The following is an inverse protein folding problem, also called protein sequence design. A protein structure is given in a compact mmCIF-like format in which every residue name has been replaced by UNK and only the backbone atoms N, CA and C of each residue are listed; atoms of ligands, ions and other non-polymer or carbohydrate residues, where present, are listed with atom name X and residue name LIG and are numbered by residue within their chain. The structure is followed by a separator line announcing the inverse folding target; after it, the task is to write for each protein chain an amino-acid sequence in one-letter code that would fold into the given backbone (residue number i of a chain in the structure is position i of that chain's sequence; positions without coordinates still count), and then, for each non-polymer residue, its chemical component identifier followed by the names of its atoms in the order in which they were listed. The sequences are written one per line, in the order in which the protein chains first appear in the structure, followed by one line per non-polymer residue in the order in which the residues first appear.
data_IF_489402533399
#
_entry.id   IF_489402533399
#
_cell.length_a   1.000
_cell.length_b   1.000
_cell.length_c   1.000
_cell.angle_alpha   90.00
_cell.angle_beta   90.00
_cell.angle_gamma   90.00
#
_symmetry.space_group_name_H-M   'P 1'
#
loop_
_entity.id
_entity.type
_entity.pdbx_description
1 polymer ?
#
# COMPACT_ATOMS: atom_id res chain seq x y z
N UNK A 1 49.31 41.66 23.71
CA UNK A 1 47.89 42.39 23.31
C UNK A 1 47.45 41.36 22.71
N UNK A 2 46.23 40.25 23.02
CA UNK A 2 45.47 39.47 22.11
C UNK A 2 44.31 40.56 21.84
N UNK A 3 44.44 39.94 20.21
CA UNK A 3 43.37 40.48 19.79
C UNK A 3 42.05 39.78 20.31
N UNK A 4 40.82 40.47 20.25
CA UNK A 4 39.45 40.14 21.17
C UNK A 4 38.76 39.40 19.78
N UNK A 5 38.58 37.74 19.95
CA UNK A 5 37.90 37.06 19.50
C UNK A 5 36.77 37.96 19.07
N UNK A 6 36.17 37.63 17.88
CA UNK A 6 34.86 38.74 17.69
C UNK A 6 33.92 37.75 18.55
N UNK A 7 32.90 38.37 19.58
CA UNK A 7 31.65 37.48 19.68
C UNK A 7 31.15 36.87 18.70
N UNK A 8 30.81 37.47 17.55
CA UNK A 8 29.78 37.20 16.58
C UNK A 8 30.74 35.55 16.46
N UNK A 9 32.03 35.51 16.10
CA UNK A 9 32.48 34.29 15.51
C UNK A 9 32.68 33.27 16.70
N UNK A 10 32.63 33.54 18.19
CA UNK A 10 32.14 32.81 19.44
C UNK A 10 30.88 32.35 19.32
N UNK A 11 29.70 33.12 19.03
CA UNK A 11 28.82 32.52 19.09
C UNK A 11 28.11 31.41 17.63
N UNK A 12 28.89 31.94 16.68
CA UNK A 12 28.58 30.99 15.27
C UNK A 12 29.64 29.49 15.63
N UNK A 13 30.44 29.55 16.61
CA UNK A 13 31.25 28.47 16.76
C UNK A 13 30.50 27.41 17.59
N UNK A 14 29.76 27.87 18.55
CA UNK A 14 29.04 27.53 19.58
C UNK A 14 27.71 26.20 19.12
N UNK A 15 27.28 27.61 17.95
CA UNK A 15 26.14 26.74 17.37
C UNK A 15 26.47 25.83 16.28
N UNK A 16 27.52 25.94 15.39
CA UNK A 16 27.91 24.79 14.94
C UNK A 16 28.46 23.56 15.57
N UNK A 17 29.18 24.23 16.81
CA UNK A 17 29.54 22.86 17.39
C UNK A 17 28.42 22.01 18.15
N UNK A 18 27.17 22.49 18.55
CA UNK A 18 26.18 22.37 19.54
C UNK A 18 25.30 21.04 18.24
N UNK A 19 25.46 21.95 17.31
CA UNK A 19 24.49 21.10 15.82
C UNK A 19 25.55 19.74 15.52
N UNK A 20 26.16 19.73 15.76
CA UNK A 20 27.47 18.32 15.50
C UNK A 20 27.30 17.60 16.39
N UNK A 21 27.16 17.51 17.64
CA UNK A 21 26.90 16.90 18.51
C UNK A 21 25.25 16.34 18.77
N UNK A 22 24.83 17.28 18.65
CA UNK A 22 22.80 16.52 17.82
C UNK A 22 22.80 16.03 17.42
N UNK A 23 23.51 16.40 15.67
CA UNK A 23 22.82 15.66 14.92
C UNK A 23 23.95 14.09 14.43
N UNK A 24 25.29 14.48 14.86
CA UNK A 24 26.08 12.89 15.25
C UNK A 24 26.70 13.13 16.14
N UNK A 25 26.53 13.40 17.23
CA UNK A 25 27.25 12.42 18.78
C UNK A 25 26.00 11.38 19.57
N UNK A 26 25.03 11.63 18.57
CA UNK A 26 23.66 10.50 19.42
C UNK A 26 23.28 9.80 18.45
N UNK A 27 23.10 8.43 19.11
CA UNK A 27 22.74 7.52 18.61
C UNK A 27 21.46 6.71 19.08
N UNK A 28 20.29 6.38 18.46
CA UNK A 28 20.63 7.05 17.01
C UNK A 28 19.83 8.07 16.56
N UNK A 29 19.67 8.65 15.20
CA UNK A 29 19.85 9.83 14.70
C UNK A 29 18.88 10.01 15.25
N UNK A 30 18.74 11.50 15.67
CA UNK A 30 17.51 12.23 16.15
C UNK A 30 16.64 12.76 15.41
N UNK A 31 15.27 12.50 15.46
CA UNK A 31 14.34 12.83 15.02
C UNK A 31 14.68 14.65 14.52
N UNK A 32 14.62 15.09 12.95
CA UNK A 32 14.73 16.31 12.65
C UNK A 32 13.62 17.29 13.66
N UNK A 33 12.34 17.12 14.26
CA UNK A 33 11.93 18.07 15.21
C UNK A 33 12.23 18.42 16.88
N UNK A 34 13.31 17.50 16.96
CA UNK A 34 13.95 17.26 18.31
C UNK A 34 14.91 17.90 17.93
N UNK A 35 15.79 18.03 16.79
CA UNK A 35 16.89 18.63 16.56
C UNK A 35 17.10 19.89 16.66
N UNK A 36 16.05 20.63 15.74
CA UNK A 36 15.46 21.59 15.36
C UNK A 36 15.02 22.66 16.90
N UNK A 37 14.43 21.39 17.65
CA UNK A 37 13.93 22.12 19.43
C UNK A 37 15.01 22.69 19.51
N UNK A 38 16.13 21.26 19.92
CA UNK A 38 18.08 21.52 21.14
C UNK A 38 18.40 22.51 20.17
N UNK A 39 17.97 23.24 19.17
CA UNK A 39 19.38 24.27 17.69
C UNK A 39 18.24 25.22 18.56
N UNK A 40 17.29 25.95 18.54
CA UNK A 40 16.11 26.67 19.02
C UNK A 40 16.54 27.17 20.38
N UNK A 41 16.69 26.49 21.23
CA UNK A 41 17.18 26.80 22.67
C UNK A 41 18.59 27.33 22.76
N UNK A 42 19.38 26.58 22.00
CA UNK A 42 20.74 26.57 21.95
C UNK A 42 21.10 28.50 21.17
N UNK A 43 20.48 28.17 20.24
CA UNK A 43 20.28 29.72 19.97
C UNK A 43 19.69 30.68 20.66
N UNK A 44 18.87 30.35 21.41
CA UNK A 44 18.22 31.70 22.40
C UNK A 44 18.98 31.69 23.43
N UNK A 45 19.73 30.82 24.11
CA UNK A 45 20.72 30.89 24.91
C UNK A 45 21.51 31.41 24.53
N UNK A 46 22.18 31.45 23.63
CA UNK A 46 23.68 32.19 23.26
C UNK A 46 23.38 33.46 23.18
N UNK A 47 21.76 33.73 22.65
CA UNK A 47 21.67 35.24 22.27
C UNK A 47 21.54 36.00 23.36
N UNK A 48 20.96 35.49 24.52
CA UNK A 48 20.49 35.81 25.80
C UNK A 48 22.39 35.88 26.46
N UNK A 49 22.93 35.25 26.67
CA UNK A 49 24.51 35.16 26.88
C UNK A 49 24.94 36.45 26.57
N UNK A 50 25.18 37.10 24.87
CA UNK A 50 25.36 37.79 24.20
C UNK A 50 24.79 39.10 24.65
N UNK A 51 23.40 39.64 25.00
CA UNK A 51 22.83 40.53 25.23
C UNK A 51 23.00 40.52 26.88
N UNK A 52 23.80 40.28 27.30
CA UNK A 52 23.66 39.99 29.38
C UNK A 52 24.72 40.89 29.67
N UNK A 53 25.38 41.62 28.40
CA UNK A 53 26.59 43.12 28.40
C UNK A 53 26.16 43.65 27.41
N UNK A 54 27.17 44.81 27.45
CA UNK A 54 26.62 46.48 26.45
C UNK A 54 27.90 46.47 25.83
N UNK A 55 29.01 45.80 26.33
CA UNK A 55 30.00 45.55 25.38
C UNK A 55 29.74 44.27 24.55
N UNK A 56 29.44 43.42 24.96
CA UNK A 56 29.64 41.96 24.59
C UNK A 56 28.44 42.54 23.25
N UNK A 57 27.26 42.92 23.38
CA UNK A 57 26.21 43.37 22.66
C UNK A 57 26.97 43.90 21.19
N UNK A 58 27.78 45.07 21.57
CA UNK A 58 28.24 45.70 20.57
C UNK A 58 29.30 45.19 19.59
N UNK A 59 30.27 44.68 20.99
CA UNK A 59 31.51 43.33 19.90
C UNK A 59 30.70 42.51 18.96
N UNK A 60 29.20 41.85 19.44
CA UNK A 60 28.70 40.87 18.62
C UNK A 60 27.89 41.60 16.90
N UNK A 61 27.15 42.73 17.53
CA UNK A 61 27.24 43.93 16.03
C UNK A 61 27.82 44.27 15.55
N UNK A 62 28.88 44.53 16.12
CA UNK A 62 29.82 45.34 15.60
C UNK A 62 30.19 44.85 13.27
N UNK A 63 30.82 43.25 13.97
CA UNK A 63 30.96 43.27 11.97
C UNK A 63 29.81 42.77 11.04
N UNK A 64 28.92 42.55 11.76
CA UNK A 64 27.40 42.76 11.17
C UNK A 64 27.20 44.27 10.40
N UNK A 65 27.06 45.33 11.51
CA UNK A 65 27.29 46.24 10.89
C UNK A 65 28.52 47.00 9.79
N UNK A 66 29.53 46.55 10.15
CA UNK A 66 30.47 46.97 9.90
C UNK A 66 30.32 46.21 8.17
N UNK A 67 29.74 44.99 7.59
CA UNK A 67 29.39 44.41 6.34
C UNK A 67 28.27 45.28 6.16
N UNK A 68 27.71 46.17 6.57
CA UNK A 68 26.90 47.08 5.78
C UNK A 68 26.79 48.05 5.70
N UNK A 69 28.12 48.85 6.19
CA UNK A 69 28.24 50.16 5.72
C UNK A 69 29.67 50.05 5.35
N UNK A 70 30.65 49.36 5.33
CA UNK A 70 31.82 49.82 5.07
C UNK A 70 32.06 49.65 3.45
N UNK A 71 32.70 50.48 3.05
CA UNK A 71 32.68 50.29 0.94
C UNK A 71 33.61 49.50 1.12
N UNK A 72 34.61 49.25 1.65
CA UNK A 72 35.56 48.04 1.22
C UNK A 72 35.06 46.95 1.17
N UNK A 73 33.93 46.58 2.02
CA UNK A 73 33.43 45.06 2.21
C UNK A 73 32.06 45.33 0.88
N UNK A 74 31.97 46.18 0.26
CA UNK A 74 30.90 46.49 -0.49
C UNK A 74 30.57 44.98 -1.56
N UNK A 75 32.00 44.22 -1.94
CA UNK A 75 32.08 42.66 -2.86
C UNK A 75 31.06 41.94 -1.83
N UNK A 76 31.08 41.67 -0.67
CA UNK A 76 31.03 40.46 0.61
C UNK A 76 29.38 41.23 0.55
N UNK A 77 29.30 42.16 0.67
CA UNK A 77 27.65 42.50 1.35
C UNK A 77 26.91 42.45 0.01
N UNK A 78 27.19 42.14 -1.23
CA UNK A 78 26.64 41.98 -2.55
C UNK A 78 26.29 40.43 -2.53
N UNK A 79 27.62 39.97 -2.42
CA UNK A 79 27.69 38.36 -2.40
C UNK A 79 26.53 37.98 -1.43
N UNK A 80 26.62 38.17 -0.49
CA UNK A 80 25.34 38.04 0.57
C UNK A 80 24.13 38.74 0.09
N UNK A 81 23.94 39.41 -0.29
CA UNK A 81 22.52 39.89 -0.54
C UNK A 81 21.99 38.70 -2.25
N UNK A 82 22.82 38.45 -2.82
CA UNK A 82 22.68 37.25 -3.80
C UNK A 82 22.44 36.20 -3.06
N UNK A 83 23.47 35.18 -2.58
CA UNK A 83 23.52 33.78 -1.52
C UNK A 83 22.29 33.80 -0.75
N UNK A 84 21.60 34.55 0.00
CA UNK A 84 21.00 34.45 1.59
C UNK A 84 19.83 34.00 0.07
N UNK A 85 19.23 35.08 -0.41
CA UNK A 85 18.20 34.82 -1.08
C UNK A 85 18.12 33.58 -2.21
N UNK A 86 19.05 33.02 -2.60
CA UNK A 86 19.45 31.75 -3.86
C UNK A 86 19.36 30.54 -2.01
N UNK A 87 19.78 30.45 -1.10
CA UNK A 87 19.75 29.50 -0.25
C UNK A 87 18.12 29.54 0.61
N UNK A 88 17.56 30.07 0.89
CA UNK A 88 16.17 29.93 1.40
C UNK A 88 15.25 30.00 0.07
N UNK A 89 15.39 30.04 -0.99
CA UNK A 89 14.76 29.83 -1.97
C UNK A 89 14.61 28.01 -2.36
N UNK A 90 16.29 27.71 -2.34
CA UNK A 90 16.29 26.36 -2.60
C UNK A 90 16.09 25.86 -0.89
N UNK A 91 16.06 25.82 -0.01
CA UNK A 91 15.32 25.40 1.31
C UNK A 91 13.60 25.61 0.85
N UNK A 92 13.25 26.54 0.50
CA UNK A 92 11.93 26.26 0.54
C UNK A 92 11.19 25.75 -1.16
N UNK A 93 12.11 25.35 -2.26
CA UNK A 93 12.16 24.45 -3.15
C UNK A 93 12.28 22.76 -2.12
N UNK A 94 13.20 22.50 -1.58
CA UNK A 94 13.24 21.33 -1.15
C UNK A 94 12.17 20.83 -0.32
N UNK A 95 11.72 21.79 0.58
CA UNK A 95 10.63 21.40 1.36
C UNK A 95 8.72 21.17 0.32
N UNK A 96 8.82 21.85 0.00
CA UNK A 96 7.71 22.19 -1.08
C UNK A 96 7.91 20.95 -2.43
N UNK A 97 9.16 20.78 -3.17
CA UNK A 97 9.27 19.85 -3.74
C UNK A 97 8.88 18.74 -3.61
N UNK A 98 7.75 17.88 -4.12
CA UNK A 98 7.07 16.59 -4.47
C UNK A 98 8.32 15.41 -4.13
N UNK A 99 8.71 14.87 -3.07
CA UNK A 99 9.07 13.70 -2.75
C UNK A 99 8.51 12.46 -4.04
N UNK A 100 9.90 11.51 -4.64
CA UNK A 100 9.19 10.52 -5.42
C UNK A 100 8.80 9.28 -4.93
N UNK A 101 8.40 9.55 -3.75
CA UNK A 101 8.04 8.31 -2.55
C UNK A 101 6.47 8.17 -2.51
N UNK A 102 5.90 6.76 -3.11
CA UNK A 102 4.68 7.05 -3.31
C UNK A 102 4.14 6.73 -1.20
N UNK A 103 2.93 7.76 -1.15
CA UNK A 103 2.50 8.17 0.11
C UNK A 103 1.93 6.45 0.63
N UNK A 104 3.11 6.55 2.03
CA UNK A 104 2.97 5.45 2.98
C UNK A 104 1.77 4.93 3.48
N UNK A 105 0.45 5.65 3.23
CA UNK A 105 -1.09 5.33 3.32
C UNK A 105 -1.06 4.06 2.49
N UNK A 106 -1.28 2.81 3.84
CA UNK A 106 -1.71 1.58 2.65
C UNK A 106 -2.83 1.77 2.21
N UNK A 107 -2.82 1.82 0.77
CA UNK A 107 -3.54 1.71 0.19
C UNK A 107 -4.94 0.65 0.32
N UNK A 108 -5.25 1.37 1.27
CA UNK A 108 -7.04 0.39 1.79
C UNK A 108 -7.79 0.64 0.53
N UNK A 109 -7.91 -0.69 -0.48
CA UNK A 109 -8.54 -0.82 -1.41
C UNK A 109 -10.17 -0.56 -1.08
N UNK A 110 -10.48 -0.14 0.26
CA UNK A 110 -11.62 -0.57 0.47
C UNK A 110 -11.72 0.03 1.98
N UNK A 111 -12.38 0.92 2.68
CA UNK A 111 -12.58 1.09 4.25
C UNK A 111 -13.25 -0.55 4.81
N UNK A 112 -12.72 -0.70 5.83
CA UNK A 112 -13.30 -1.87 6.28
C UNK A 112 -14.64 -1.52 6.51
N UNK A 113 -15.20 -2.63 6.74
CA UNK A 113 -17.09 -2.18 6.86
C UNK A 113 -17.25 -1.95 8.60
N UNK A 114 -18.26 -1.33 8.86
CA UNK A 114 -18.11 -1.11 10.34
C UNK A 114 -18.89 -2.27 10.74
N UNK A 115 -18.83 -2.86 12.53
CA UNK A 115 -19.30 -4.17 12.68
C UNK A 115 -20.61 -4.39 12.24
N UNK A 116 -21.59 -3.14 12.19
CA UNK A 116 -22.92 -3.40 12.12
C UNK A 116 -23.79 -2.21 12.25
N UNK A 117 -24.69 -2.02 11.15
CA UNK A 117 -25.50 -1.10 10.77
C UNK A 117 -27.09 -0.67 11.01
N UNK A 118 -27.34 0.27 11.72
CA UNK A 118 -28.95 0.33 11.50
C UNK A 118 -29.59 0.82 10.16
N UNK A 119 -30.52 -0.66 9.67
CA UNK A 119 -31.05 -0.31 8.53
C UNK A 119 -32.68 -0.88 8.55
N UNK A 120 -33.77 0.37 8.54
CA UNK A 120 -34.57 0.57 8.87
C UNK A 120 -35.19 0.42 10.07
N UNK A 121 -34.02 0.55 11.33
CA UNK A 121 -34.67 0.80 12.53
C UNK A 121 -34.44 -0.89 13.23
N UNK A 122 -33.64 -1.54 12.45
CA UNK A 122 -33.34 -2.90 13.18
C UNK A 122 -31.58 -3.11 13.03
N UNK A 123 -30.79 -3.06 13.96
CA UNK A 123 -29.56 -3.24 13.57
C UNK A 123 -29.18 -5.10 12.89
N UNK A 124 -28.09 -4.51 11.75
CA UNK A 124 -27.54 -5.98 10.84
C UNK A 124 -26.23 -5.96 11.25
N UNK A 125 -25.96 -7.56 12.12
CA UNK A 125 -24.17 -7.43 12.30
C UNK A 125 -23.71 -8.18 10.55
N UNK A 126 -23.27 -7.17 10.09
CA UNK A 126 -22.03 -7.21 8.98
C UNK A 126 -21.22 -8.52 9.03
N UNK A 127 -20.85 -9.10 10.26
CA UNK A 127 -19.93 -10.13 10.60
C UNK A 127 -20.54 -10.98 10.47
N UNK A 128 -21.71 -11.34 10.81
CA UNK A 128 -22.49 -12.81 10.76
C UNK A 128 -21.73 -13.40 9.37
N UNK A 129 -21.13 -14.26 9.73
CA UNK A 129 -20.72 -15.59 8.46
C UNK A 129 -22.19 -15.89 7.75
N UNK A 130 -23.29 -16.50 8.41
CA UNK A 130 -24.47 -17.02 7.96
C UNK A 130 -25.90 -16.37 8.03
N UNK A 131 -25.95 -15.64 6.71
CA UNK A 131 -26.71 -14.33 6.00
C UNK A 131 -28.33 -15.01 6.12
N UNK A 132 -29.33 -14.69 5.89
CA UNK A 132 -30.72 -15.15 6.08
C UNK A 132 -30.76 -15.79 4.62
N UNK A 133 -30.63 -15.52 3.64
CA UNK A 133 -30.67 -16.60 2.16
C UNK A 133 -29.82 -17.69 2.59
N UNK A 134 -28.57 -18.18 2.96
CA UNK A 134 -28.07 -18.55 2.94
C UNK A 134 -28.40 -19.57 3.89
N UNK A 135 -28.95 -19.28 4.79
CA UNK A 135 -29.52 -20.26 6.36
C UNK A 135 -31.18 -20.82 5.50
N UNK A 136 -31.55 -20.61 4.71
CA UNK A 136 -32.92 -20.83 4.19
C UNK A 136 -32.64 -21.74 2.87
N UNK A 137 -31.21 -21.61 2.59
CA UNK A 137 -31.16 -22.59 0.98
C UNK A 137 -30.21 -24.14 1.82
N UNK A 138 -29.93 -23.50 3.24
CA UNK A 138 -29.06 -24.19 3.85
C UNK A 138 -30.06 -25.77 4.44
N UNK A 139 -31.51 -24.85 5.10
CA UNK A 139 -32.73 -25.72 5.38
C UNK A 139 -33.60 -26.40 4.23
N UNK A 140 -33.13 -25.86 3.41
CA UNK A 140 -34.08 -26.53 1.85
C UNK A 140 -33.18 -26.24 0.83
N UNK A 141 -32.44 -26.84 0.11
CA UNK A 141 -31.65 -26.32 -1.09
C UNK A 141 -32.48 -26.12 -2.11
N UNK A 142 -34.18 -26.90 -2.16
CA UNK A 142 -34.93 -26.17 -3.29
C UNK A 142 -34.79 -24.60 -3.38
N UNK A 143 -34.66 -23.54 -2.37
CA UNK A 143 -34.88 -22.57 -2.13
C UNK A 143 -33.62 -21.66 -2.94
N UNK A 144 -32.61 -22.20 -3.28
CA UNK A 144 -31.57 -21.96 -4.33
C UNK A 144 -31.82 -21.02 -5.53
N UNK A 145 -33.03 -22.10 -6.18
CA UNK A 145 -33.13 -21.62 -7.70
C UNK A 145 -33.89 -19.82 -7.53
N UNK A 146 -34.62 -19.92 -6.15
CA UNK A 146 -36.00 -19.03 -6.19
C UNK A 146 -35.04 -17.96 -5.35
N UNK A 147 -34.36 -17.76 -4.79
CA UNK A 147 -33.14 -16.98 -4.21
C UNK A 147 -32.37 -16.22 -5.25
N UNK A 148 -31.84 -17.07 -6.45
CA UNK A 148 -31.11 -16.65 -7.84
C UNK A 148 -31.97 -16.20 -7.99
N UNK A 149 -33.52 -16.15 -8.58
CA UNK A 149 -34.48 -15.95 -9.67
C UNK A 149 -34.43 -14.56 -9.06
N UNK A 150 -35.03 -14.66 -7.52
CA UNK A 150 -35.61 -13.08 -7.12
C UNK A 150 -34.22 -12.11 -6.83
N UNK A 151 -33.10 -12.49 -6.77
CA UNK A 151 -31.88 -11.84 -6.36
C UNK A 151 -31.70 -11.00 -7.94
N UNK A 152 -31.79 -11.80 -9.17
CA UNK A 152 -31.50 -11.78 -10.48
C UNK A 152 -32.50 -10.33 -10.95
N UNK A 153 -33.93 -10.61 -10.62
CA UNK A 153 -34.87 -9.84 -11.06
C UNK A 153 -34.95 -8.17 -10.17
N UNK A 154 -34.06 -8.12 -8.73
CA UNK A 154 -34.01 -6.99 -8.48
C UNK A 154 -32.83 -6.53 -9.03
N UNK A 155 -31.18 -7.51 -9.59
CA UNK A 155 -30.51 -6.79 -10.36
C UNK A 155 -30.63 -6.47 -11.85
N UNK A 156 -31.21 -6.62 -12.47
CA UNK A 156 -32.21 -6.12 -13.67
C UNK A 156 -32.84 -4.87 -13.64
N UNK A 157 -33.86 -4.71 -12.55
CA UNK A 157 -34.32 -3.53 -12.49
C UNK A 157 -33.85 -2.22 -11.52
N UNK A 158 -32.74 -2.89 -11.23
CA UNK A 158 -31.80 -1.58 -10.48
C UNK A 158 -30.17 -1.02 -10.52
N UNK A 159 -29.81 -2.32 -10.98
CA UNK A 159 -28.41 -2.13 -10.79
C UNK A 159 -27.90 -2.07 -12.01
N UNK A 160 -28.58 -3.18 -13.38
CA UNK A 160 -27.96 -2.84 -14.49
C UNK A 160 -27.48 -1.77 -15.57
N UNK A 161 -28.11 -0.47 -14.90
CA UNK A 161 -28.02 0.25 -15.67
C UNK A 161 -26.68 1.02 -15.44
N UNK A 162 -25.58 0.71 -14.20
CA UNK A 162 -24.42 1.62 -13.43
C UNK A 162 -23.68 0.11 -14.18
N UNK A 163 -24.13 -1.06 -13.48
CA UNK A 163 -22.78 -2.16 -13.12
C UNK A 163 -23.09 -2.90 -14.47
N UNK A 164 -23.86 -2.83 -15.53
CA UNK A 164 -23.99 -3.92 -16.56
C UNK A 164 -24.88 -5.43 -16.92
N UNK A 165 -25.18 -5.66 -17.93
CA UNK A 165 -25.80 -6.67 -17.62
C UNK A 165 -24.83 -8.52 -17.47
N UNK A 166 -23.78 -7.74 -18.27
CA UNK A 166 -22.70 -8.68 -18.14
C UNK A 166 -22.27 -8.98 -16.58
N UNK A 167 -22.28 -7.72 -15.67
CA UNK A 167 -21.82 -7.85 -14.23
C UNK A 167 -20.44 -7.08 -14.66
N UNK A 168 -20.06 -6.03 -15.19
CA UNK A 168 -18.90 -6.05 -16.08
C UNK A 168 -18.31 -4.51 -15.56
N UNK A 169 -19.66 -3.78 -14.85
CA UNK A 169 -19.39 -2.23 -14.48
C UNK A 169 -19.33 -1.15 -16.03
N UNK A 170 -20.10 -2.30 -16.84
CA UNK A 170 -19.95 -1.33 -18.17
C UNK A 170 -21.57 -1.02 -18.51
N UNK A 171 -22.34 -0.68 -17.52
CA UNK A 171 -24.06 -0.30 -17.85
C UNK A 171 -23.81 0.78 -18.24
N UNK A 172 -25.14 1.22 -18.73
CA UNK A 172 -25.41 2.10 -20.08
C UNK A 172 -25.27 3.44 -19.19
N UNK A 173 -24.69 3.95 -18.22
CA UNK A 173 -24.75 5.20 -17.27
C UNK A 173 -23.29 5.13 -16.35
N UNK A 174 -22.48 4.04 -16.75
CA UNK A 174 -21.40 3.37 -15.96
C UNK A 174 -19.91 4.75 -16.55
N UNK A 175 -19.89 4.63 -17.82
CA UNK A 175 -18.87 5.57 -18.73
C UNK A 175 -19.03 7.10 -17.89
N UNK A 176 -20.26 7.78 -17.88
CA UNK A 176 -20.38 8.98 -16.65
C UNK A 176 -19.72 9.24 -15.19
N UNK A 177 -19.34 7.83 -14.97
CA UNK A 177 -19.53 8.17 -13.48
C UNK A 177 -17.90 7.88 -12.76
N UNK A 178 -17.41 8.67 -11.88
CA UNK A 178 -15.99 8.36 -11.51
C UNK A 178 -16.04 8.79 -9.94
N UNK A 179 -15.88 7.61 -8.97
CA UNK A 179 -15.06 6.00 -9.98
C UNK A 179 -16.34 5.55 -10.62
N UNK A 180 -15.80 4.78 -11.57
CA UNK A 180 -16.64 3.86 -12.48
C UNK A 180 -17.07 3.01 -11.68
N UNK A 181 -18.23 2.28 -12.09
CA UNK A 181 -18.88 0.70 -11.61
C UNK A 181 -18.23 0.04 -11.24
N UNK A 182 -17.88 -1.04 -10.18
CA UNK A 182 -17.98 -1.92 -10.09
C UNK A 182 -17.92 -3.06 -11.00
N UNK A 183 -16.61 -3.50 -11.51
CA UNK A 183 -16.79 -4.91 -12.35
C UNK A 183 -16.65 -5.96 -11.82
N UNK A 184 -17.85 -6.89 -11.57
CA UNK A 184 -18.00 -8.06 -10.43
C UNK A 184 -17.46 -9.27 -11.09
N UNK A 185 -17.13 -9.09 -12.45
CA UNK A 185 -16.26 -10.60 -13.40
C UNK A 185 -14.84 -10.42 -12.97
N UNK A 186 -13.77 -9.52 -11.87
CA UNK A 186 -12.76 -9.60 -12.05
C UNK A 186 -12.33 -9.99 -10.67
N UNK A 187 -11.69 -11.16 -10.49
CA UNK A 187 -11.26 -11.54 -9.07
C UNK A 187 -11.01 -10.18 -7.75
N UNK A 188 -9.90 -9.11 -8.39
CA UNK A 188 -9.99 -8.41 -7.61
C UNK A 188 -10.64 -7.45 -7.09
N UNK A 189 -11.87 -7.61 -7.04
CA UNK A 189 -13.24 -6.67 -7.04
C UNK A 189 -14.25 -7.72 -6.07
N UNK A 190 -15.07 -8.21 -6.24
CA UNK A 190 -16.38 -8.86 -5.51
C UNK A 190 -15.69 -10.15 -4.68
N UNK A 191 -14.45 -10.79 -5.40
CA UNK A 191 -14.11 -12.19 -4.16
C UNK A 191 -13.34 -11.33 -3.46
N UNK A 192 -12.51 -10.13 -3.56
CA UNK A 192 -11.98 -9.90 -2.10
C UNK A 192 -13.25 -8.90 -1.00
N UNK A 193 -14.41 -9.13 -1.32
CA UNK A 193 -15.07 -8.33 -0.55
C UNK A 193 -15.93 -9.67 0.72
N UNK A 194 -16.46 -9.34 1.83
CA UNK A 194 -17.32 -10.23 2.23
C UNK A 194 -18.86 -9.69 1.79
N UNK A 195 -19.83 -10.40 1.89
CA UNK A 195 -21.24 -10.29 1.96
C UNK A 195 -21.38 -9.09 2.69
N UNK A 196 -21.12 -9.22 3.96
CA UNK A 196 -21.85 -7.99 4.84
C UNK A 196 -21.23 -6.28 4.21
N UNK A 197 -19.99 -6.28 4.19
CA UNK A 197 -19.57 -5.60 3.18
C UNK A 197 -20.24 -5.03 1.86
N UNK A 198 -20.90 -5.95 0.96
CA UNK A 198 -21.75 -5.98 -0.31
C UNK A 198 -22.95 -5.32 0.43
N UNK A 199 -23.38 -5.66 1.42
CA UNK A 199 -24.76 -5.26 1.92
C UNK A 199 -24.77 -4.01 2.89
N UNK A 200 -23.52 -3.54 3.05
CA UNK A 200 -23.78 -2.06 3.78
C UNK A 200 -23.52 -1.14 2.94
N UNK A 201 -22.73 -1.72 1.59
CA UNK A 201 -22.26 -0.80 0.38
C UNK A 201 -23.93 -0.30 -0.46
N UNK A 202 -24.62 -1.69 -0.77
CA UNK A 202 -26.35 -1.45 -0.75
C UNK A 202 -26.92 -0.59 -0.16
N UNK A 203 -27.49 -0.97 0.80
CA UNK A 203 -27.81 -0.33 1.74
C UNK A 203 -27.43 1.27 1.99
N UNK A 204 -26.01 1.89 2.12
CA UNK A 204 -25.69 3.02 2.53
C UNK A 204 -25.35 3.80 0.87
N UNK A 205 -24.94 2.76 0.22
CA UNK A 205 -24.54 3.71 -0.77
C UNK A 205 -22.94 4.29 -1.11
N UNK A 206 -22.87 4.79 -1.66
CA UNK A 206 -21.35 6.09 -1.70
C UNK A 206 -21.25 7.46 -1.16
N UNK A 207 -22.59 7.85 -1.08
CA UNK A 207 -22.37 9.57 -1.06
C UNK A 207 -22.67 9.71 1.41
N UNK A 208 -22.00 10.24 1.60
CA UNK A 208 -21.90 10.56 3.07
C UNK A 208 -21.27 9.19 3.97
N UNK A 209 -20.36 8.74 3.33
CA UNK A 209 -19.34 8.17 3.87
C UNK A 209 -18.23 9.08 4.59
N UNK A 210 -17.56 8.57 5.63
CA UNK A 210 -16.45 8.96 6.39
C UNK A 210 -15.14 9.74 5.24
N UNK A 211 -14.40 10.39 5.66
CA UNK A 211 -13.62 10.92 4.70
C UNK A 211 -12.50 10.38 4.89
N UNK A 212 -12.11 9.02 5.47
CA UNK A 212 -11.10 8.02 5.27
C UNK A 212 -11.70 7.01 4.51
N UNK A 213 -12.87 7.69 3.67
CA UNK A 213 -13.60 6.23 2.91
C UNK A 213 -13.24 6.82 1.49
N UNK A 214 -12.60 8.10 1.22
CA UNK A 214 -12.50 8.72 -0.21
C UNK A 214 -10.96 8.04 -0.41
N UNK A 215 -11.31 7.79 -1.46
CA UNK A 215 -11.56 7.91 -3.21
C UNK A 215 -13.19 7.41 -3.34
N UNK A 216 -13.86 6.42 -2.76
CA UNK A 216 -14.64 5.66 -2.97
C UNK A 216 -16.24 6.34 -2.44
N UNK A 217 -16.13 7.61 -2.36
CA UNK A 217 -17.24 8.45 -2.89
C UNK A 217 -18.05 8.68 -4.18
N UNK A 218 -18.42 7.19 -4.37
CA UNK A 218 -19.26 7.24 -5.71
C UNK A 218 -20.71 7.08 -5.90
N UNK A 219 -21.16 7.58 -7.46
CA UNK A 219 -22.81 8.11 -7.22
C UNK A 219 -23.09 6.95 -7.15
N UNK A 220 -23.29 5.83 -6.05
CA UNK A 220 -24.27 4.35 -6.05
C UNK A 220 -25.07 5.06 -5.08
N UNK A 221 -26.07 5.32 -5.37
CA UNK A 221 -27.70 5.57 -4.62
C UNK A 221 -27.47 4.76 -2.94
N UNK A 222 -28.27 4.85 -2.20
CA UNK A 222 -28.26 4.49 -1.54
C UNK A 222 -29.95 3.42 -0.96
N UNK A 223 -29.74 2.55 -1.10
CA UNK A 223 -30.97 1.20 -1.51
C UNK A 223 -31.44 0.78 -0.55
N UNK A 224 -31.29 1.29 0.80
CA UNK A 224 -32.27 1.15 2.31
C UNK A 224 -33.76 1.50 2.65
N UNK A 225 -33.89 2.82 1.53
CA UNK A 225 -35.18 3.61 1.37
C UNK A 225 -36.49 2.51 0.22
N UNK A 226 -35.49 1.94 -0.65
CA UNK A 226 -36.01 1.42 -1.62
C UNK A 226 -35.80 -0.41 -2.00
N UNK A 227 -35.16 -0.83 -1.21
CA UNK A 227 -34.93 -2.54 -0.81
C UNK A 227 -35.11 -3.04 0.22
N UNK A 228 -35.81 -4.17 0.51
CA UNK A 228 -35.63 -4.99 1.68
C UNK A 228 -34.47 -5.48 1.84
N UNK A 229 -34.30 -5.66 3.29
CA UNK A 229 -33.07 -6.75 4.17
C UNK A 229 -33.29 -8.15 3.06
N UNK A 230 -34.03 -8.41 2.91
CA UNK A 230 -34.02 -9.82 1.72
C UNK A 230 -33.72 -9.92 0.37
N UNK A 231 -34.62 -8.21 -0.09
CA UNK A 231 -33.55 -8.20 -1.55
C UNK A 231 -32.36 -7.62 -1.63
N UNK A 232 -31.84 -7.44 -0.41
CA UNK A 232 -30.36 -6.93 -0.69
C UNK A 232 -29.70 -8.29 -0.62
N UNK A 233 -29.95 -9.15 0.37
CA UNK A 233 -29.11 -10.37 0.25
C UNK A 233 -29.34 -11.34 -1.14
N UNK A 234 -30.50 -11.40 -1.18
CA UNK A 234 -31.04 -11.94 -2.48
C UNK A 234 -29.70 -11.62 -3.86
N UNK A 235 -29.29 -10.03 -4.08
CA UNK A 235 -28.68 -9.68 -5.18
C UNK A 235 -27.55 -9.86 -4.71
N UNK A 236 -27.38 -9.94 -3.84
CA UNK A 236 -25.77 -10.50 -3.20
C UNK A 236 -25.19 -11.63 -3.37
N UNK A 237 -26.66 -12.63 -3.06
CA UNK A 237 -26.37 -14.14 -3.54
C UNK A 237 -26.25 -14.22 -5.02
N UNK A 238 -27.10 -13.57 -5.75
CA UNK A 238 -26.91 -13.95 -7.46
C UNK A 238 -25.94 -12.67 -7.73
N UNK A 239 -24.91 -12.28 -7.22
CA UNK A 239 -23.92 -11.88 -7.67
C UNK A 239 -22.63 -12.81 -7.90
N UNK A 240 -22.48 -13.57 -6.21
CA UNK A 240 -21.61 -14.58 -5.90
C UNK A 240 -21.86 -15.61 -6.87
N UNK A 241 -23.62 -16.42 -7.33
CA UNK A 241 -23.57 -17.08 -7.96
C UNK A 241 -23.07 -17.31 -9.39
N UNK A 242 -23.61 -16.07 -9.77
CA UNK A 242 -23.75 -15.75 -11.25
C UNK A 242 -22.07 -15.31 -11.39
N UNK A 243 -21.16 -15.09 -10.58
CA UNK A 243 -19.94 -14.30 -10.56
C UNK A 243 -19.06 -16.04 -10.74
N UNK A 244 -19.67 -16.64 -10.01
CA UNK A 244 -18.99 -17.90 -9.43
C UNK A 244 -17.49 -17.86 -8.06
N UNK A 245 -17.30 -16.53 -8.03
CA UNK A 245 -16.65 -16.14 -6.85
C UNK A 245 -16.84 -17.14 -5.39
N UNK A 246 -16.08 -17.25 -4.82
CA UNK A 246 -16.86 -16.99 -3.61
C UNK A 246 -16.58 -16.07 -2.40
N UNK A 247 -17.89 -15.55 -1.80
CA UNK A 247 -17.09 -14.50 -0.70
C UNK A 247 -16.19 -14.16 -0.19
N UNK A 248 -15.73 -13.44 0.53
CA UNK A 248 -14.37 -13.56 1.52
C UNK A 248 -14.92 -13.52 2.72
N UNK A 249 -14.53 -14.24 3.57
CA UNK A 249 -15.02 -14.94 4.62
C UNK A 249 -14.25 -13.93 5.50
N UNK A 250 -14.53 -13.02 6.50
CA UNK A 250 -13.40 -12.43 7.62
C UNK A 250 -13.26 -13.26 9.02
N UNK A 251 -11.92 -13.73 8.52
CA UNK A 251 -10.98 -14.53 9.52
C UNK A 251 -11.49 -15.94 10.28
N UNK A 252 -11.00 -16.88 9.98
CA UNK A 252 -10.37 -17.88 11.15
C UNK A 252 -11.09 -19.08 11.46
N UNK A 253 -12.51 -19.47 10.81
CA UNK A 253 -13.04 -20.69 11.18
C UNK A 253 -13.64 -21.25 9.69
N UNK A 254 -12.93 -22.53 9.27
CA UNK A 254 -13.27 -23.58 8.89
C UNK A 254 -14.22 -23.21 7.41
N UNK A 255 -13.55 -23.31 5.98
CA UNK A 255 -14.02 -23.77 5.09
C UNK A 255 -13.57 -24.97 4.58
N UNK A 256 -13.81 -26.16 4.78
CA UNK A 256 -13.17 -27.39 4.11
C UNK A 256 -13.38 -27.06 3.00
N UNK A 257 -12.28 -27.71 1.97
CA UNK A 257 -11.67 -27.77 0.73
C UNK A 257 -13.43 -27.95 -0.06
N UNK A 258 -13.82 -27.81 -1.01
CA UNK A 258 -14.82 -28.39 -1.81
C UNK A 258 -14.25 -29.67 -2.84
N UNK A 259 -15.65 -30.91 -2.22
CA UNK A 259 -15.51 -32.24 -2.59
C UNK A 259 -15.55 -32.23 -4.31
N UNK A 260 -13.75 -32.92 -4.10
CA UNK A 260 -13.28 -32.70 -5.47
C UNK A 260 -12.18 -32.98 -5.98
N UNK A 261 -10.94 -33.26 -4.74
CA UNK A 261 -9.60 -33.80 -5.26
C UNK A 261 -9.57 -34.70 -4.14
N UNK A 262 -9.31 -35.88 -4.26
CA UNK A 262 -8.98 -37.09 -3.48
C UNK A 262 -7.45 -36.74 -2.78
N UNK A 263 -8.30 -36.69 -1.08
CA UNK A 263 -6.82 -37.06 0.12
C UNK A 263 -6.50 -37.90 -0.27
N UNK A 264 -4.62 -37.57 -0.70
CA UNK A 264 -3.41 -38.26 -0.16
C UNK A 264 -3.59 -38.21 1.20
N UNK A 265 -3.61 -38.80 1.64
CA UNK A 265 -3.39 -39.74 3.11
C UNK A 265 -2.61 -38.96 4.00
N UNK A 266 -2.76 -38.10 5.03
CA UNK A 266 -1.89 -37.08 5.92
C UNK A 266 -1.22 -37.91 6.70
N UNK A 267 0.21 -38.79 6.52
CA UNK A 267 1.10 -39.38 7.48
C UNK A 267 1.39 -38.31 8.06
N UNK A 268 0.95 -37.57 9.16
CA UNK A 268 1.71 -36.78 10.69
C UNK A 268 2.06 -37.52 11.33
N UNK A 269 3.45 -38.03 11.38
CA UNK A 269 4.22 -38.72 12.58
C UNK A 269 5.56 -39.37 12.63
N UNK A 270 6.52 -38.65 12.25
CA UNK A 270 8.03 -38.61 12.64
C UNK A 270 9.02 -37.94 11.79
N UNK A 271 9.88 -37.35 12.75
CA UNK A 271 10.96 -36.61 11.85
C UNK A 271 11.61 -35.39 11.37
N UNK A 272 11.26 -34.02 12.22
CA UNK A 272 12.77 -33.38 12.38
C UNK A 272 13.59 -33.88 12.42
N UNK A 273 14.54 -34.79 11.61
CA UNK A 273 15.83 -34.65 11.39
C UNK A 273 16.63 -35.50 10.24
N UNK A 274 17.53 -35.31 9.81
CA UNK A 274 17.87 -36.13 8.19
C UNK A 274 17.05 -35.75 6.97
N UNK A 275 17.45 -34.81 6.36
CA UNK A 275 17.70 -34.71 5.17
C UNK A 275 18.65 -35.09 4.70
N UNK A 276 19.02 -36.32 3.81
CA UNK A 276 19.85 -37.22 3.09
C UNK A 276 20.97 -36.58 2.54
N UNK A 277 22.35 -36.60 2.34
CA UNK A 277 23.15 -35.91 1.82
C UNK A 277 22.89 -35.91 0.33
N UNK A 278 22.21 -36.73 -0.30
CA UNK A 278 22.06 -36.43 -1.91
C UNK A 278 20.89 -35.59 -2.39
N UNK A 279 19.72 -35.39 -1.00
CA UNK A 279 18.78 -34.54 -1.36
C UNK A 279 19.01 -32.87 -1.13
N UNK A 280 20.19 -33.04 0.14
CA UNK A 280 20.95 -31.49 -0.19
C UNK A 280 21.68 -31.28 -1.10
N UNK A 281 22.27 -32.24 -2.03
CA UNK A 281 23.04 -31.63 -2.87
C UNK A 281 22.38 -31.58 -3.93
N UNK A 282 21.25 -32.39 -4.73
CA UNK A 282 19.85 -31.88 -5.53
C UNK A 282 19.40 -30.35 -5.41
N UNK A 283 19.23 -30.18 -3.87
CA UNK A 283 18.46 -28.85 -3.71
C UNK A 283 19.55 -27.97 -4.07
N UNK A 284 21.04 -28.04 -3.94
CA UNK A 284 21.73 -26.99 -4.23
C UNK A 284 22.21 -27.00 -5.08
N UNK A 285 22.10 -27.98 -6.80
CA UNK A 285 22.13 -28.14 -7.86
C UNK A 285 21.39 -27.20 -8.52
N UNK A 286 19.86 -27.32 -8.04
CA UNK A 286 18.61 -26.92 -8.51
C UNK A 286 18.69 -25.49 -7.80
N UNK A 287 18.92 -24.98 -6.92
CA UNK A 287 19.28 -23.36 -6.33
C UNK A 287 20.34 -22.66 -7.16
N UNK A 288 21.61 -23.54 -7.49
CA UNK A 288 21.83 -22.93 -8.46
C UNK A 288 21.47 -22.22 -10.08
N UNK A 289 21.00 -24.06 -10.58
CA UNK A 289 20.48 -23.37 -11.71
C UNK A 289 19.56 -22.33 -12.06
N UNK A 290 18.50 -22.61 -11.16
CA UNK A 290 17.54 -21.20 -10.41
C UNK A 290 18.72 -20.04 -10.64
N UNK A 291 18.97 -19.79 -9.70
CA UNK A 291 20.69 -18.37 -9.84
C UNK A 291 20.97 -18.12 -11.04
N UNK A 292 21.63 -18.82 -12.30
CA UNK A 292 21.86 -18.48 -13.27
C UNK A 292 21.01 -18.29 -13.96
N UNK A 293 19.43 -18.93 -13.92
CA UNK A 293 18.59 -18.24 -14.96
C UNK A 293 17.83 -17.52 -14.34
N UNK A 294 17.86 -16.82 -13.46
CA UNK A 294 17.25 -15.33 -12.49
C UNK A 294 18.26 -14.17 -12.92
N UNK A 295 19.72 -14.76 -13.03
CA UNK A 295 19.97 -13.73 -13.37
C UNK A 295 20.64 -13.85 -14.93
N UNK A 296 20.57 -14.45 -15.91
CA UNK A 296 20.30 -14.21 -17.28
C UNK A 296 19.46 -13.56 -17.88
N UNK A 297 17.75 -13.71 -17.09
CA UNK A 297 16.49 -13.61 -18.15
C UNK A 297 15.80 -12.12 -17.40
N UNK A 298 16.18 -12.47 -15.45
CA UNK A 298 14.89 -11.90 -14.29
C UNK A 298 15.77 -10.49 -13.42
N UNK A 299 17.27 -10.40 -13.58
CA UNK A 299 18.43 -9.80 -13.18
C UNK A 299 17.60 -7.87 -13.74
N UNK A 300 17.79 -8.04 -15.11
CA UNK A 300 17.45 -6.69 -15.53
C UNK A 300 16.72 -5.90 -15.04
N UNK A 301 15.39 -6.12 -14.84
CA UNK A 301 13.96 -5.86 -13.91
C UNK A 301 14.18 -5.89 -12.75
N UNK A 302 14.43 -7.41 -12.47
CA UNK A 302 14.33 -7.29 -10.39
C UNK A 302 15.12 -7.13 -9.82
N UNK A 303 16.53 -6.78 -10.35
CA UNK A 303 18.01 -6.73 -9.73
C UNK A 303 18.49 -8.15 -9.34
N UNK A 304 19.75 -8.36 -9.49
CA UNK A 304 20.86 -9.47 -8.71
C UNK A 304 19.87 -10.03 -7.47
N UNK A 305 19.22 -9.04 -6.25
CA UNK A 305 19.33 -9.54 -5.15
C UNK A 305 17.47 -9.55 -5.19
N UNK A 306 16.46 -9.15 -6.36
CA UNK A 306 15.38 -9.33 -6.41
C UNK A 306 14.49 -8.41 -5.70
N UNK A 307 15.11 -7.05 -5.50
CA UNK A 307 14.51 -5.85 -4.56
C UNK A 307 13.78 -5.40 -5.69
N UNK A 308 13.71 -5.73 -7.16
CA UNK A 308 13.29 -4.66 -7.70
C UNK A 308 13.88 -3.75 -8.47
N UNK A 309 15.17 -3.46 -8.25
CA UNK A 309 15.98 -2.30 -8.23
C UNK A 309 16.83 -3.11 -9.44
N UNK A 310 16.68 -3.19 -10.69
CA UNK A 310 17.68 -3.82 -11.96
C UNK A 310 17.68 -2.41 -12.95
N UNK A 311 18.26 -2.58 -13.78
CA UNK A 311 19.13 -1.49 -14.32
C UNK A 311 17.74 -0.94 -15.17
N UNK A 312 16.64 -1.67 -15.37
CA UNK A 312 15.31 -1.31 -16.45
C UNK A 312 14.07 -0.84 -15.23
N UNK A 313 14.28 -1.06 -14.14
CA UNK A 313 13.47 -0.82 -13.06
C UNK A 313 12.98 0.41 -13.01
N UNK A 314 13.71 1.42 -13.27
CA UNK A 314 13.70 2.66 -13.13
C UNK A 314 12.44 3.49 -14.26
N UNK A 315 12.52 2.67 -15.27
CA UNK A 315 11.51 2.85 -16.80
C UNK A 315 10.49 2.21 -16.67
N UNK A 316 10.08 1.16 -15.60
CA UNK A 316 9.08 0.73 -15.74
C UNK A 316 7.98 1.30 -14.96
N UNK A 317 6.80 0.53 -15.39
CA UNK A 317 5.07 1.20 -14.91
C UNK A 317 4.52 0.06 -14.69
N UNK A 318 4.25 -0.40 -13.79
CA UNK A 318 4.50 0.08 -12.67
C UNK A 318 5.74 -1.05 -12.05
N UNK A 319 6.28 -0.40 -11.44
CA UNK A 319 7.99 -0.99 -11.09
C UNK A 319 7.99 -2.44 -10.83
N UNK A 320 8.71 -3.13 -10.87
CA UNK A 320 9.20 -4.50 -10.12
C UNK A 320 9.25 -4.82 -8.72
N UNK A 321 8.49 -5.92 -8.95
CA UNK A 321 8.55 -5.99 -7.63
C UNK A 321 9.64 -6.18 -6.75
N UNK A 322 9.80 -5.80 -5.38
CA UNK A 322 10.50 -6.48 -4.35
C UNK A 322 10.42 -7.71 -3.94
N UNK A 323 10.94 -8.83 -4.29
CA UNK A 323 10.59 -10.23 -3.67
C UNK A 323 11.46 -10.19 -2.20
N UNK A 324 12.24 -9.22 -1.69
CA UNK A 324 12.76 -9.60 -0.26
C UNK A 324 11.58 -9.23 0.70
N UNK A 325 11.17 -8.57 0.10
CA UNK A 325 10.10 -8.16 1.04
C UNK A 325 9.02 -8.87 1.53
N UNK A 326 8.44 -10.15 1.36
CA UNK A 326 7.50 -11.02 1.19
C UNK A 326 5.73 -10.55 0.55
N UNK A 327 5.98 -9.82 0.00
CA UNK A 327 4.78 -9.28 0.01
C UNK A 327 4.74 -9.67 -1.51
N UNK A 328 3.28 -10.32 -1.63
CA UNK A 328 2.89 -11.00 -3.07
C UNK A 328 1.17 -10.39 -3.04
N UNK A 329 1.29 -9.96 -4.27
CA UNK A 329 -0.14 -9.88 -4.58
C UNK A 329 -0.84 -10.65 -5.49
N UNK A 330 -0.22 -11.44 -6.22
CA UNK A 330 -0.94 -12.56 -7.06
C UNK A 330 -0.43 -13.69 -6.77
N UNK A 331 -1.55 -14.44 -5.28
CA UNK A 331 -0.98 -15.67 -4.73
C UNK A 331 -2.71 -16.61 -4.49
N UNK A 332 -2.36 -17.89 -4.10
CA UNK A 332 -3.24 -18.64 -3.61
C UNK A 332 -3.92 -18.84 -2.21
N UNK A 333 -2.62 -18.86 -1.71
CA UNK A 333 -2.34 -18.81 -0.49
C UNK A 333 -3.28 -17.44 0.49
N UNK A 334 -3.44 -17.81 2.18
CA UNK A 334 -4.27 -16.39 2.38
C UNK A 334 -3.42 -15.29 2.89
N UNK A 335 -3.73 -13.73 3.25
CA UNK A 335 -3.11 -12.93 2.73
C UNK A 335 -2.28 -12.66 4.13
N UNK A 336 -1.39 -11.98 3.50
CA UNK A 336 0.09 -11.68 4.67
C UNK A 336 0.91 -13.13 4.66
N UNK A 337 0.29 -14.56 3.44
CA UNK A 337 0.91 -15.14 3.58
C UNK A 337 2.14 -15.41 2.17
N UNK A 338 3.46 -15.82 2.40
CA UNK A 338 3.81 -16.84 0.45
C UNK A 338 3.32 -17.39 -0.35
N UNK A 339 3.52 -16.49 -1.76
CA UNK A 339 2.78 -17.21 -2.50
C UNK A 339 3.62 -18.88 -1.88
N UNK A 340 2.67 -20.10 -3.44
CA UNK A 340 3.14 -20.99 -3.35
C UNK A 340 4.03 -21.11 -4.72
N UNK A 341 5.10 -22.53 -4.71
CA UNK A 341 5.77 -22.33 -6.01
C UNK A 341 4.79 -22.25 -6.99
N UNK A 342 3.26 -22.83 -6.98
CA UNK A 342 2.35 -23.11 -8.74
C UNK A 342 2.13 -21.54 -8.86
N UNK A 343 1.94 -20.88 -7.49
CA UNK A 343 1.83 -19.22 -7.75
C UNK A 343 2.65 -18.59 -8.74
N UNK A 344 4.33 -18.68 -8.23
CA UNK A 344 5.10 -17.98 -8.79
C UNK A 344 5.42 -18.88 -10.24
N UNK A 345 4.95 -20.10 -10.54
CA UNK A 345 5.17 -20.63 -11.82
C UNK A 345 4.05 -20.39 -12.77
N UNK A 346 3.09 -20.21 -12.44
CA UNK A 346 2.37 -19.59 -13.29
C UNK A 346 2.35 -17.82 -13.58
N UNK A 347 2.86 -17.09 -12.63
CA UNK A 347 3.19 -15.50 -13.08
C UNK A 347 4.41 -15.49 -13.98
N UNK A 348 5.41 -16.70 -13.67
CA UNK A 348 6.72 -16.20 -14.22
C UNK A 348 6.08 -16.56 -16.01
N UNK A 349 5.01 -18.07 -16.03
CA UNK A 349 5.28 -18.58 -17.37
C UNK A 349 4.20 -18.17 -18.25
N UNK A 350 3.12 -17.16 -17.49
CA UNK A 350 1.71 -16.48 -18.24
C UNK A 350 2.27 -14.87 -18.19
N UNK A 351 3.50 -14.67 -17.39
CA UNK A 351 3.34 -13.44 -17.30
C UNK A 351 2.51 -12.48 -16.29
N UNK A 352 2.52 -10.81 -16.40
CA UNK A 352 1.81 -10.02 -16.05
C UNK A 352 1.02 -9.02 -16.72
N UNK A 353 0.16 -9.72 -17.41
CA UNK A 353 -0.72 -8.72 -18.48
C UNK A 353 -0.81 -7.30 -17.56
N UNK A 354 -1.04 -6.25 -18.91
CA UNK A 354 -0.99 -4.38 -18.10
C UNK A 354 0.81 -4.18 -17.86
N UNK A 355 1.49 -5.18 -17.35
CA UNK A 355 2.78 -4.62 -17.19
C UNK A 355 3.64 -5.10 -18.11
N UNK A 356 4.95 -4.64 -17.75
CA UNK A 356 6.61 -5.21 -18.42
C UNK A 356 6.87 -6.38 -18.46
N UNK A 357 6.41 -6.96 -17.52
CA UNK A 357 6.71 -8.58 -17.28
C UNK A 357 6.40 -9.83 -18.57
N UNK A 358 7.12 -10.10 -19.38
CA UNK A 358 5.98 -10.65 -20.22
C UNK A 358 6.47 -12.30 -20.12
N UNK A 359 5.35 -13.16 -20.84
CA UNK A 359 4.94 -14.30 -20.36
C UNK A 359 6.37 -15.07 -20.85
N UNK A 360 7.14 -15.72 -19.90
CA UNK A 360 8.59 -16.93 -20.20
C UNK A 360 8.24 -18.17 -20.88
N UNK A 361 7.11 -18.62 -20.46
CA UNK A 361 6.77 -20.07 -20.53
C UNK A 361 6.88 -21.04 -22.26
N UNK A 362 7.09 -19.97 -23.03
CA UNK A 362 7.52 -20.08 -24.34
C UNK A 362 9.42 -19.89 -24.56
N UNK A 363 9.93 -19.69 -23.33
CA UNK A 363 11.38 -19.62 -23.43
C UNK A 363 11.78 -20.36 -22.38
N UNK A 364 10.81 -20.45 -21.06
CA UNK A 364 11.49 -21.58 -19.61
C UNK A 364 10.70 -22.70 -20.27
N UNK A 365 11.25 -23.85 -21.27
CA UNK A 365 10.13 -25.42 -21.30
C UNK A 365 10.14 -26.01 -20.06
N UNK A 366 11.53 -26.34 -19.60
CA UNK A 366 11.75 -27.62 -19.03
C UNK A 366 10.80 -27.10 -17.77
N UNK A 367 10.30 -27.96 -17.51
CA UNK A 367 9.43 -27.99 -15.89
C UNK A 367 10.82 -28.04 -15.00
N UNK A 368 11.75 -28.11 -14.84
CA UNK A 368 12.95 -28.36 -14.07
C UNK A 368 13.42 -27.20 -13.60
N UNK A 369 14.03 -26.48 -14.88
CA UNK A 369 13.67 -25.32 -15.22
C UNK A 369 13.32 -23.91 -14.49
N UNK A 370 11.71 -24.32 -14.57
CA UNK A 370 10.66 -23.72 -13.63
C UNK A 370 10.70 -23.66 -12.37
N UNK A 371 10.40 -25.11 -12.04
CA UNK A 371 11.15 -25.39 -10.85
C UNK A 371 12.11 -24.89 -9.89
N UNK A 372 13.63 -24.48 -10.47
CA UNK A 372 14.41 -24.12 -9.94
C UNK A 372 14.48 -23.08 -9.76
N UNK A 373 13.33 -21.81 -10.48
CA UNK A 373 13.37 -20.66 -10.12
C UNK A 373 12.64 -20.18 -9.43
N UNK A 374 11.58 -21.06 -8.49
CA UNK A 374 10.51 -20.64 -7.63
C UNK A 374 11.12 -21.13 -6.61
#
# INVERSE_FOLDING_TARGET
MARPRGKLLQAVLVLVVAFLIFAYGIRPPMPFSVLSLYMAVTLLAVLVYVSSDSESWRAFKAPIWATLTEPRRRRLRLGLGVLLPLLAGYYAYSQAAAGIEAPVELRAIHPAPPTSIAFRGKTIDLQATDTPVRKEIAQNPANRAKHLQAGGAVYIRNCVYCHGDNLDGKGHFGHGLNPAPADFTDSGTIAQLSEGFLFWRIAKGGPGLPKESTPWNSAMPAWEDRLTEEQIWQVIYYLYETTGYPPRVMDHAAVPPAPGRARVASLSGRGADFLQPREAAAQQADLARGKSLYEAKCALCHGASGKGDGPAAERLLPRPRDFTAGKYKIRTTASGQLPTDDDLARVIRDGMPGTSMPAWGSVIKDAKEMQALV
#
